data_IF_697947759569
#
_entry.id   IF_697947759569
#
_cell.length_a   1.000
_cell.length_b   1.000
_cell.length_c   1.000
_cell.angle_alpha   90.00
_cell.angle_beta   90.00
_cell.angle_gamma   90.00
#
_symmetry.space_group_name_H-M   'P 1'
#
loop_
_entity.id
_entity.type
_entity.pdbx_description
1 polymer ?
#
# COMPACT_ATOMS: atom_id res chain seq x y z
N UNK A 1 25.10 1.40 -16.89
CA UNK A 1 25.03 0.61 -16.16
C UNK A 1 24.73 -0.67 -16.45
N UNK A 2 25.55 -1.70 -16.52
CA UNK A 2 25.71 -3.17 -16.96
C UNK A 2 24.49 -4.03 -16.05
N UNK A 3 24.37 -3.99 -15.02
CA UNK A 3 23.66 -4.94 -14.27
C UNK A 3 22.93 -4.19 -12.88
N UNK A 4 21.53 -4.64 -12.50
CA UNK A 4 20.86 -3.92 -11.94
C UNK A 4 20.27 -5.21 -10.85
N UNK A 5 19.84 -4.77 -9.88
CA UNK A 5 18.90 -5.48 -8.87
C UNK A 5 17.85 -5.09 -8.65
N UNK A 6 17.05 -5.86 -8.37
CA UNK A 6 15.41 -5.42 -8.20
C UNK A 6 14.64 -6.49 -6.96
N UNK A 7 14.24 -5.70 -6.45
CA UNK A 7 14.07 -6.39 -5.08
C UNK A 7 12.52 -5.95 -4.47
N UNK A 8 11.67 -6.33 -3.74
CA UNK A 8 10.39 -6.64 -3.01
C UNK A 8 10.58 -6.31 -1.31
N UNK A 9 10.48 -5.29 -0.42
CA UNK A 9 10.44 -5.10 0.44
C UNK A 9 9.02 -4.52 1.17
N UNK A 10 8.86 -4.84 2.22
CA UNK A 10 7.57 -4.62 3.52
C UNK A 10 6.39 -5.83 3.19
N UNK A 11 5.06 -4.89 3.61
CA UNK A 11 4.23 -6.12 2.80
C UNK A 11 4.02 -6.00 1.36
N UNK A 12 3.75 -6.78 1.09
CA UNK A 12 3.07 -7.27 -0.37
C UNK A 12 2.18 -6.30 -1.03
N UNK A 13 1.81 -5.99 -2.32
CA UNK A 13 0.58 -5.37 -2.65
C UNK A 13 0.44 -5.42 -3.60
N UNK A 14 -0.94 -5.98 -4.60
CA UNK A 14 -1.16 -6.20 -5.25
C UNK A 14 -0.51 -5.45 -6.78
N UNK A 15 0.59 -5.89 -8.00
CA UNK A 15 0.60 -4.98 -8.90
C UNK A 15 2.11 -4.87 -8.73
N UNK A 16 2.85 -5.61 -7.38
CA UNK A 16 4.19 -5.94 -7.76
C UNK A 16 5.15 -6.72 -8.47
N UNK A 17 4.15 -7.16 -8.78
CA UNK A 17 4.44 -8.25 -10.03
C UNK A 17 4.87 -7.56 -11.64
N UNK A 18 3.59 -6.91 -11.50
CA UNK A 18 3.62 -5.90 -12.80
C UNK A 18 4.89 -5.10 -12.76
N UNK A 19 5.45 -3.92 -11.11
CA UNK A 19 6.25 -3.09 -11.42
C UNK A 19 7.73 -3.99 -11.82
N UNK A 20 7.97 -5.48 -11.01
CA UNK A 20 9.23 -6.05 -11.00
C UNK A 20 8.78 -6.62 -12.86
N UNK A 21 8.28 -7.09 -13.65
CA UNK A 21 7.77 -7.55 -15.32
C UNK A 21 8.62 -6.21 -15.85
N UNK A 22 7.81 -4.83 -15.91
CA UNK A 22 8.46 -3.73 -16.05
C UNK A 22 9.52 -3.48 -16.33
N UNK A 23 10.25 -3.46 -14.48
CA UNK A 23 11.91 -3.22 -14.67
C UNK A 23 12.50 -4.27 -15.38
N UNK A 24 12.19 -5.74 -15.14
CA UNK A 24 13.12 -6.55 -16.12
C UNK A 24 12.82 -6.77 -17.61
N UNK A 25 11.77 -6.46 -18.16
CA UNK A 25 11.66 -5.75 -19.32
C UNK A 25 12.27 -4.88 -19.83
N UNK A 26 12.21 -3.29 -19.36
CA UNK A 26 12.93 -2.08 -19.86
C UNK A 26 14.47 -2.45 -19.45
N UNK A 27 14.93 -2.83 -18.84
CA UNK A 27 16.30 -3.24 -18.90
C UNK A 27 16.84 -4.03 -19.53
N UNK A 28 16.13 -5.34 -20.06
CA UNK A 28 16.48 -6.33 -21.25
C UNK A 28 16.56 -5.26 -22.65
N UNK A 29 15.18 -4.38 -22.74
CA UNK A 29 15.40 -3.60 -23.89
C UNK A 29 16.78 -2.97 -24.05
N UNK A 30 17.06 -2.01 -23.38
CA UNK A 30 18.08 -1.66 -23.10
C UNK A 30 19.46 -2.35 -22.82
N UNK A 31 19.66 -3.64 -23.02
CA UNK A 31 20.77 -4.36 -22.72
C UNK A 31 21.28 -4.29 -21.45
N UNK A 32 20.70 -4.13 -20.31
CA UNK A 32 21.36 -4.54 -19.16
C UNK A 32 20.49 -5.76 -18.57
N UNK A 33 21.89 -6.31 -17.68
CA UNK A 33 21.33 -7.33 -17.10
C UNK A 33 20.71 -6.81 -15.77
N UNK A 34 19.02 -8.14 -14.91
CA UNK A 34 18.29 -7.93 -14.50
C UNK A 34 18.91 -8.91 -13.09
N UNK A 35 19.26 -8.83 -11.60
CA UNK A 35 19.10 -9.68 -11.05
C UNK A 35 17.86 -9.14 -9.93
N UNK A 36 17.06 -10.51 -9.56
CA UNK A 36 16.04 -10.42 -8.83
C UNK A 36 16.70 -10.48 -7.32
N UNK A 37 16.77 -10.02 -6.05
CA UNK A 37 16.91 -10.45 -4.94
C UNK A 37 15.90 -11.01 -4.30
N UNK A 38 15.66 -12.09 -3.82
CA UNK A 38 14.92 -12.88 -3.30
C UNK A 38 14.82 -12.02 -1.87
N UNK A 39 13.76 -12.37 -1.08
CA UNK A 39 12.66 -11.89 0.21
C UNK A 39 13.53 -10.33 0.96
N UNK A 40 13.81 -10.01 -0.41
CA UNK A 40 13.84 -8.47 -0.20
C UNK A 40 15.49 -8.19 0.36
N UNK A 41 15.77 -6.98 1.51
CA UNK A 41 16.91 -7.19 2.52
C UNK A 41 17.89 -8.22 2.95
N UNK A 42 16.77 -9.13 3.73
CA UNK A 42 17.24 -10.61 4.18
C UNK A 42 18.08 -11.52 3.16
N UNK A 43 17.50 -11.76 1.93
CA UNK A 43 18.11 -12.23 0.79
C UNK A 43 19.09 -11.44 0.27
N UNK A 44 18.74 -10.44 0.19
CA UNK A 44 20.61 -9.47 -0.50
C UNK A 44 21.49 -9.23 0.84
N UNK A 45 21.60 -9.51 1.87
CA UNK A 45 22.17 -10.32 2.99
C UNK A 45 23.00 -11.63 2.75
N UNK A 46 22.15 -12.05 1.98
CA UNK A 46 22.31 -14.15 2.16
C UNK A 46 23.19 -14.01 0.80
N UNK A 47 23.06 -13.58 -0.34
CA UNK A 47 23.81 -13.81 -1.69
C UNK A 47 22.23 -14.57 -2.49
N UNK A 48 20.92 -14.46 -2.20
CA UNK A 48 20.06 -14.84 -2.35
C UNK A 48 19.38 -14.10 -4.17
N UNK A 49 19.99 -14.40 -5.00
CA UNK A 49 20.46 -13.73 -5.97
C UNK A 49 19.35 -14.52 -7.58
N UNK A 50 18.77 -14.28 -8.43
CA UNK A 50 18.24 -15.17 -9.09
C UNK A 50 18.38 -14.00 -10.46
N UNK A 51 19.03 -14.61 -11.38
CA UNK A 51 18.99 -14.13 -13.20
C UNK A 51 17.58 -13.46 -13.36
N UNK A 52 16.74 -13.00 -13.88
CA UNK A 52 15.49 -12.44 -14.41
C UNK A 52 15.81 -12.36 -15.93
N UNK A 53 15.51 -12.59 -16.50
CA UNK A 53 15.01 -12.11 -18.52
C UNK A 53 13.88 -12.32 -18.62
N UNK A 54 13.16 -12.06 -19.10
CA UNK A 54 11.88 -11.67 -20.29
C UNK A 54 11.20 -12.71 -20.24
N UNK A 55 11.60 -14.39 -20.37
CA UNK A 55 10.87 -15.32 -19.70
C UNK A 55 10.71 -15.71 -18.45
N UNK A 56 11.59 -15.28 -17.31
CA UNK A 56 11.51 -15.14 -16.00
C UNK A 56 10.09 -14.23 -15.44
N UNK A 57 9.75 -13.69 -16.22
CA UNK A 57 8.57 -12.36 -15.62
C UNK A 57 7.75 -12.54 -16.68
N UNK A 58 7.40 -13.33 -17.17
CA UNK A 58 6.25 -13.76 -18.23
C UNK A 58 4.79 -14.71 -17.32
N UNK A 59 4.19 -14.17 -17.83
CA UNK A 59 2.56 -14.86 -17.22
C UNK A 59 2.50 -14.26 -15.44
N UNK A 60 3.14 -13.04 -15.24
CA UNK A 60 3.25 -12.50 -13.50
C UNK A 60 2.40 -11.55 -13.79
N UNK A 61 2.25 -10.71 -14.42
CA UNK A 61 1.60 -9.59 -14.72
C UNK A 61 0.37 -9.08 -14.38
N UNK A 62 -0.65 -10.42 -14.01
CA UNK A 62 -1.97 -10.60 -13.21
C UNK A 62 -2.14 -11.12 -12.19
N UNK A 63 -0.73 -11.48 -11.51
CA UNK A 63 -0.53 -12.53 -10.12
C UNK A 63 -0.37 -11.90 -8.77
N UNK A 64 -0.97 -11.29 -7.88
CA UNK A 64 -1.18 -10.96 -6.54
C UNK A 64 0.48 -10.89 -5.95
N UNK A 65 0.83 -10.47 -4.87
CA UNK A 65 1.73 -10.68 -4.32
C UNK A 65 2.98 -10.26 -4.99
N UNK A 66 4.32 -10.85 -4.42
CA UNK A 66 5.92 -10.71 -5.25
C UNK A 66 6.40 -12.27 -5.57
N UNK A 67 6.78 -12.26 -6.80
CA UNK A 67 7.46 -13.72 -7.29
C UNK A 67 8.93 -13.48 -6.96
N UNK A 68 9.33 -12.60 -5.97
CA UNK A 68 10.30 -12.53 -5.05
C UNK A 68 10.14 -13.06 -3.95
N UNK A 69 9.22 -12.73 -3.19
CA UNK A 69 8.92 -12.78 -2.46
C UNK A 69 8.98 -11.61 -0.95
N UNK A 70 8.89 -11.14 0.04
CA UNK A 70 9.33 -10.56 1.30
C UNK A 70 9.56 -10.76 2.33
N UNK A 71 10.26 -10.12 3.17
CA UNK A 71 10.87 -10.64 4.32
C UNK A 71 11.38 -8.91 5.33
N UNK A 72 10.74 -9.35 6.51
CA UNK A 72 11.53 -8.07 7.27
C UNK A 72 12.83 -8.50 7.43
N UNK A 73 13.66 -7.91 7.66
CA UNK A 73 15.24 -7.83 8.15
C UNK A 73 15.49 -6.58 9.15
N UNK A 74 15.63 -7.18 10.51
CA UNK A 74 16.17 -6.61 11.58
C UNK A 74 17.65 -6.62 11.25
N UNK A 75 18.65 -7.06 10.69
CA UNK A 75 19.94 -6.98 10.62
C UNK A 75 20.34 -6.34 9.40
N UNK A 76 19.74 -5.83 8.55
CA UNK A 76 19.48 -4.40 8.04
C UNK A 76 19.70 -3.08 8.18
N UNK A 77 18.96 -3.05 9.62
CA UNK A 77 19.03 -1.84 10.92
C UNK A 77 20.41 -1.85 10.95
N UNK A 78 20.88 -2.72 10.87
CA UNK A 78 22.76 -2.86 11.36
C UNK A 78 23.54 -2.58 10.38
N UNK A 79 24.79 -1.84 10.71
CA UNK A 79 25.86 -1.24 9.81
C UNK A 79 26.89 -2.77 9.10
N UNK A 80 26.54 -3.19 9.88
CA UNK A 80 27.53 -4.69 9.75
C UNK A 80 26.27 -5.54 8.48
N UNK A 81 25.16 -5.53 9.00
CA UNK A 81 24.16 -5.93 7.78
C UNK A 81 24.29 -5.74 6.81
N UNK A 82 24.05 -4.48 6.87
CA UNK A 82 24.36 -3.50 5.68
C UNK A 82 25.73 -3.64 4.45
N UNK A 83 26.51 -3.77 5.39
CA UNK A 83 27.76 -4.45 4.72
C UNK A 83 27.68 -5.37 3.99
N UNK A 84 27.12 -6.93 4.99
CA UNK A 84 27.26 -7.97 4.24
C UNK A 84 26.49 -7.49 2.83
N UNK A 85 25.13 -7.03 2.57
CA UNK A 85 24.67 -7.03 1.49
C UNK A 85 25.30 -6.14 0.63
N UNK A 86 26.19 -4.94 0.74
CA UNK A 86 26.74 -4.60 0.06
C UNK A 86 28.10 -5.42 -0.67
N UNK A 87 28.56 -6.05 -0.26
CA UNK A 87 29.89 -6.88 -0.47
C UNK A 87 28.86 -7.99 -1.17
N UNK A 88 27.84 -8.32 -1.43
CA UNK A 88 27.01 -9.16 -2.00
C UNK A 88 26.84 -8.98 -3.28
N UNK A 89 26.36 -7.19 -3.29
CA UNK A 89 26.24 -6.36 -4.58
C UNK A 89 27.31 -6.78 -5.35
N UNK A 90 28.18 -6.08 -4.74
CA UNK A 90 29.80 -5.90 -5.28
C UNK A 90 30.09 -7.42 -5.79
N UNK A 91 30.13 -8.44 -5.28
CA UNK A 91 30.36 -9.73 -5.60
C UNK A 91 29.89 -10.26 -7.09
N UNK A 92 28.39 -9.74 -7.08
CA UNK A 92 27.85 -10.08 -8.33
C UNK A 92 27.95 -9.19 -9.13
N UNK A 93 28.47 -7.57 -9.31
CA UNK A 93 28.90 -6.97 -9.87
C UNK A 93 27.24 -6.10 -10.39
N UNK A 94 26.55 -5.95 -9.35
CA UNK A 94 25.36 -5.15 -9.42
C UNK A 94 25.52 -3.66 -9.30
N UNK A 95 25.54 -2.59 -9.67
CA UNK A 95 25.80 -1.49 -9.99
C UNK A 95 24.38 -0.34 -9.62
N UNK A 96 23.26 -0.83 -9.22
CA UNK A 96 22.47 -0.31 -8.43
C UNK A 96 20.94 -0.82 -8.69
N UNK A 97 19.98 -0.49 -7.83
CA UNK A 97 19.05 -0.86 -7.02
C UNK A 97 17.43 -0.17 -7.69
N UNK A 98 16.72 -1.14 -8.13
CA UNK A 98 15.27 -1.09 -8.52
C UNK A 98 14.80 -1.87 -6.92
N UNK A 99 14.02 -0.43 -5.81
CA UNK A 99 13.38 -0.72 -4.75
C UNK A 99 12.28 -1.00 -4.42
N UNK A 100 11.22 -1.78 -4.48
CA UNK A 100 9.82 -2.02 -4.64
C UNK A 100 9.14 -2.15 -3.04
N UNK A 101 8.66 -0.82 -2.39
CA UNK A 101 7.93 -1.18 -1.19
C UNK A 101 7.24 0.18 -0.42
N UNK A 102 7.22 0.09 0.55
CA UNK A 102 6.85 1.25 1.23
C UNK A 102 7.74 2.39 2.28
N UNK A 103 7.73 3.11 2.94
CA UNK A 103 8.32 3.66 3.85
C UNK A 103 9.70 3.22 4.38
N UNK A 104 9.85 1.95 5.16
CA UNK A 104 10.40 1.58 5.28
C UNK A 104 11.69 0.96 4.64
N UNK A 105 11.06 0.49 3.45
CA UNK A 105 11.82 0.30 2.56
C UNK A 105 13.19 1.47 1.93
N UNK A 106 12.45 2.21 2.05
CA UNK A 106 13.10 3.42 1.72
C UNK A 106 13.86 4.04 2.12
N UNK A 107 13.58 4.17 3.82
CA UNK A 107 14.81 4.45 4.74
C UNK A 107 16.18 3.58 4.36
N UNK A 108 15.46 2.21 4.65
CA UNK A 108 16.73 1.09 4.40
C UNK A 108 17.76 1.53 3.50
N UNK A 109 16.79 1.80 1.92
CA UNK A 109 17.89 2.36 0.87
C UNK A 109 18.51 3.66 0.75
N UNK A 110 17.53 4.80 1.36
CA UNK A 110 18.71 5.84 1.76
C UNK A 110 19.85 5.75 2.70
N UNK A 111 19.32 5.08 4.05
CA UNK A 111 20.86 5.08 4.79
C UNK A 111 21.56 3.94 4.13
N UNK A 112 21.48 2.83 3.09
CA UNK A 112 22.19 2.18 2.28
C UNK A 112 23.04 2.39 1.31
N UNK A 113 22.44 3.67 0.75
CA UNK A 113 23.20 4.57 -0.46
C UNK A 113 24.05 5.75 0.12
N UNK A 114 23.75 6.25 1.53
CA UNK A 114 24.74 7.12 2.28
C UNK A 114 25.95 6.40 2.57
N UNK A 115 25.83 5.04 2.91
CA UNK A 115 26.91 4.40 3.39
C UNK A 115 27.91 3.68 2.49
N UNK A 116 27.28 3.22 1.44
CA UNK A 116 27.75 2.88 0.37
C UNK A 116 28.00 3.20 -1.20
N UNK A 117 26.64 4.08 -1.70
CA UNK A 117 27.17 4.67 -2.72
C UNK A 117 26.39 4.12 -3.89
N UNK A 118 25.26 3.09 -3.61
CA UNK A 118 24.92 2.41 -4.63
C UNK A 118 23.48 2.84 -5.15
N UNK A 119 23.45 3.46 -5.99
CA UNK A 119 22.06 4.23 -6.83
C UNK A 119 21.14 3.59 -6.80
N UNK A 120 20.17 4.21 -6.03
CA UNK A 120 18.60 3.18 -5.78
C UNK A 120 18.05 4.32 -6.12
N UNK A 121 16.71 3.61 -7.01
CA UNK A 121 15.83 4.14 -6.97
C UNK A 121 14.44 3.56 -6.72
N UNK A 122 13.34 4.07 -6.20
CA UNK A 122 12.06 3.44 -5.64
C UNK A 122 10.98 3.52 -6.06
N UNK A 123 9.97 1.97 -6.12
CA UNK A 123 9.01 2.44 -6.78
C UNK A 123 7.72 2.03 -5.20
N UNK A 124 6.48 2.97 -5.13
CA UNK A 124 5.66 2.87 -3.83
C UNK A 124 5.07 1.37 -4.45
N UNK A 125 5.12 0.59 -3.68
CA UNK A 125 4.81 -0.63 -3.70
C UNK A 125 3.81 -0.98 -1.91
N UNK A 126 3.02 -0.34 -1.78
CA UNK A 126 1.97 -0.56 -0.94
C UNK A 126 0.59 -0.32 -0.89
N UNK A 127 -0.27 -1.20 -0.03
CA UNK A 127 -1.26 -0.57 -0.48
C UNK A 127 -2.41 0.20 0.12
N UNK A 128 -1.52 0.83 1.78
CA UNK A 128 -1.58 2.12 2.02
C UNK A 128 -1.76 3.46 1.49
N UNK A 129 -1.32 4.23 0.42
CA UNK A 129 -1.08 4.79 -0.04
C UNK A 129 -1.07 6.40 0.63
N UNK A 130 0.24 6.03 1.77
CA UNK A 130 0.48 7.26 2.64
C UNK A 130 2.11 7.28 2.23
N UNK A 131 2.63 7.36 0.82
CA UNK A 131 3.73 8.15 0.19
C UNK A 131 3.75 9.27 -0.27
N UNK A 132 4.72 10.32 0.30
CA UNK A 132 4.51 11.75 -0.22
C UNK A 132 5.16 11.55 -1.48
N UNK A 133 4.73 12.14 -2.82
CA UNK A 133 5.43 12.05 -4.15
C UNK A 133 4.75 11.27 -4.87
N UNK A 134 3.59 10.99 -4.59
CA UNK A 134 2.67 9.68 -5.32
C UNK A 134 1.43 10.05 -5.32
N UNK A 135 0.11 10.43 -6.24
CA UNK A 135 -1.27 10.46 -5.70
C UNK A 135 -1.40 9.20 -5.37
N UNK A 136 -0.81 7.93 -5.44
CA UNK A 136 -1.55 6.58 -5.67
C UNK A 136 -0.38 5.51 -5.81
N UNK A 137 -0.22 4.43 -4.43
CA UNK A 137 0.58 3.64 -4.70
C UNK A 137 0.29 2.08 -5.10
N UNK A 138 1.11 1.91 -5.58
CA UNK A 138 0.78 0.45 -6.57
C UNK A 138 -0.08 -0.71 -5.42
N UNK A 139 -0.82 -1.14 -5.36
CA UNK A 139 -2.04 -2.04 -4.98
C UNK A 139 -2.87 -1.17 -4.05
N UNK A 140 -3.15 0.36 -3.78
CA UNK A 140 -3.71 0.98 -3.46
C UNK A 140 -5.48 0.68 -4.08
N UNK A 141 -4.94 0.45 -5.15
CA UNK A 141 -7.07 0.65 -6.04
C UNK A 141 -7.38 -0.59 -5.67
N UNK A 142 -6.24 -2.00 -6.01
CA UNK A 142 -7.13 -3.37 -5.94
C UNK A 142 -7.34 -3.44 -4.30
N UNK A 143 -6.10 -2.63 -3.42
CA UNK A 143 -7.08 -3.15 -1.64
C UNK A 143 -8.35 -2.29 -1.50
N UNK A 144 -8.88 -1.17 -2.20
CA UNK A 144 -10.24 -0.32 -2.25
C UNK A 144 -11.30 -1.30 -3.11
N UNK A 145 -10.64 -1.77 -4.14
CA UNK A 145 -11.88 -2.32 -4.71
C UNK A 145 -12.16 -4.13 -3.96
N UNK A 146 -11.31 -4.81 -3.32
CA UNK A 146 -11.05 -5.82 -2.64
C UNK A 146 -12.29 -5.43 -1.26
N UNK A 147 -11.71 -4.50 -1.13
CA UNK A 147 -13.06 -4.07 0.65
C UNK A 147 -14.22 -3.80 0.30
N UNK A 148 -14.39 -2.98 -0.94
CA UNK A 148 -15.59 -2.45 -1.39
C UNK A 148 -16.13 -4.12 -1.98
N UNK A 149 -16.12 -5.11 -2.76
CA UNK A 149 -16.48 -6.46 -2.79
C UNK A 149 -17.19 -7.22 -1.78
N UNK A 150 -16.17 -6.81 -0.43
CA UNK A 150 -16.65 -7.50 1.30
C UNK A 150 -17.64 -6.43 1.41
N UNK A 151 -17.73 -4.94 1.43
CA UNK A 151 -18.83 -4.02 1.65
C UNK A 151 -20.16 -4.68 1.14
N UNK A 152 -19.77 -4.36 -0.30
CA UNK A 152 -20.85 -4.97 -0.47
C UNK A 152 -21.99 -6.12 -0.36
N UNK A 153 -20.85 -7.33 -0.15
CA UNK A 153 -21.39 -8.53 0.74
C UNK A 153 -22.25 -8.12 1.91
N UNK A 154 -21.92 -7.61 2.86
CA UNK A 154 -22.24 -7.27 3.81
C UNK A 154 -23.67 -5.83 4.01
N UNK A 155 -23.35 -5.45 2.83
CA UNK A 155 -24.82 -4.26 2.70
C UNK A 155 -25.71 -5.33 2.29
N UNK A 156 -25.98 -6.46 1.30
CA UNK A 156 -27.26 -7.48 1.86
C UNK A 156 -27.42 -7.55 2.39
N UNK A 157 -26.73 -8.26 3.42
CA UNK A 157 -26.91 -8.93 4.52
C UNK A 157 -27.86 -7.87 5.74
N UNK A 158 -27.00 -6.69 5.78
CA UNK A 158 -27.51 -5.55 6.69
C UNK A 158 -28.58 -4.84 6.00
N UNK A 159 -29.11 -4.76 5.04
CA UNK A 159 -31.02 -4.28 4.46
C UNK A 159 -31.87 -5.59 5.13
N UNK A 160 -31.36 -6.64 4.68
CA UNK A 160 -32.01 -7.61 5.45
C UNK A 160 -32.32 -7.64 6.38
N UNK A 161 -32.19 -7.71 7.43
CA UNK A 161 -31.53 -7.79 8.67
C UNK A 161 -32.09 -6.98 9.96
N UNK A 162 -32.01 -5.54 9.38
CA UNK A 162 -31.84 -4.21 9.98
C UNK A 162 -30.61 -4.42 10.78
N UNK A 163 -29.62 -3.97 10.82
CA UNK A 163 -28.29 -4.44 11.12
C UNK A 163 -27.39 -3.24 11.17
N UNK A 164 -26.16 -2.65 12.13
CA UNK A 164 -25.60 -1.78 11.95
C UNK A 164 -24.11 -2.81 11.79
N UNK A 165 -23.45 -2.73 10.98
CA UNK A 165 -21.87 -3.52 10.75
C UNK A 165 -20.50 -2.47 10.75
N UNK A 166 -19.69 -2.90 11.29
CA UNK A 166 -18.77 -2.38 11.62
C UNK A 166 -17.56 -3.03 10.71
N UNK A 167 -17.10 -2.12 10.18
CA UNK A 167 -16.78 -2.67 8.75
C UNK A 167 -14.57 -2.38 9.32
N UNK A 168 -13.97 -2.85 9.69
CA UNK A 168 -12.34 -3.02 9.98
C UNK A 168 -11.77 -3.24 8.19
N UNK A 169 -11.15 -1.68 7.81
CA UNK A 169 -10.46 -2.06 6.98
C UNK A 169 -8.90 -1.71 7.00
N UNK A 170 -8.34 -1.84 6.08
CA UNK A 170 -6.49 -2.18 6.64
C UNK A 170 -6.20 -0.12 5.81
N UNK A 171 -4.73 0.08 6.31
CA UNK A 171 -4.66 1.45 6.07
C UNK A 171 -3.57 1.84 6.92
N UNK A 172 -3.29 0.73 8.12
CA UNK A 172 -1.95 1.44 9.21
C UNK A 172 -2.54 2.76 9.77
N UNK A 173 -1.56 3.63 10.01
CA UNK A 173 -2.25 5.00 10.44
C UNK A 173 -2.26 5.86 9.39
N UNK A 174 -3.52 5.77 8.41
CA UNK A 174 -3.93 6.62 7.68
C UNK A 174 -5.15 6.41 6.93
N UNK A 175 -6.09 7.17 6.40
CA UNK A 175 -7.31 6.63 6.43
C UNK A 175 -7.89 7.00 4.52
N UNK A 176 -6.98 6.39 3.76
CA UNK A 176 -6.77 6.44 2.54
C UNK A 176 -8.25 5.34 1.73
N UNK A 177 -7.55 4.05 2.37
CA UNK A 177 -8.95 2.98 1.98
C UNK A 177 -9.91 3.27 2.66
N UNK A 178 -9.63 3.72 3.73
CA UNK A 178 -11.80 4.10 4.64
C UNK A 178 -12.50 5.11 3.65
N UNK A 179 -11.68 6.32 3.46
CA UNK A 179 -12.50 7.09 2.38
C UNK A 179 -12.85 6.45 1.37
N UNK A 180 -12.48 6.18 0.56
CA UNK A 180 -13.28 5.35 -0.93
C UNK A 180 -14.17 4.74 -0.38
N UNK A 181 -13.89 3.40 0.69
CA UNK A 181 -14.71 2.67 0.81
C UNK A 181 -15.76 2.76 1.81
N UNK A 182 -15.84 3.98 2.31
CA UNK A 182 -16.97 4.29 2.68
C UNK A 182 -18.18 5.51 1.58
N UNK A 183 -17.11 6.18 0.65
CA UNK A 183 -18.16 6.69 -0.14
C UNK A 183 -18.32 5.77 -1.45
N UNK A 184 -17.72 4.32 -1.61
CA UNK A 184 -18.61 3.43 -2.73
C UNK A 184 -19.48 2.75 -2.46
N UNK A 185 -19.22 2.31 -1.02
CA UNK A 185 -19.98 1.60 -0.02
C UNK A 185 -21.50 1.83 0.43
N UNK A 186 -21.12 3.09 0.21
CA UNK A 186 -22.62 3.95 1.09
C UNK A 186 -22.75 3.74 1.85
N UNK A 187 -21.38 4.16 2.98
CA UNK A 187 -21.41 3.95 4.44
C UNK A 187 -21.40 5.29 5.32
N UNK A 188 -22.15 5.34 6.29
CA UNK A 188 -22.94 6.60 6.98
C UNK A 188 -21.69 7.38 7.45
N UNK A 189 -20.75 6.66 8.01
CA UNK A 189 -20.02 7.00 8.96
C UNK A 189 -18.36 6.34 8.83
N UNK A 190 -17.19 7.26 8.81
CA UNK A 190 -15.78 6.92 8.43
C UNK A 190 -15.30 7.31 9.52
N UNK A 191 -14.61 6.17 10.15
CA UNK A 191 -13.94 6.77 10.97
C UNK A 191 -11.86 6.19 10.96
N UNK A 192 -11.28 7.48 10.53
CA UNK A 192 -9.91 7.48 10.27
C UNK A 192 -9.19 8.06 11.57
N UNK A 193 -7.84 8.06 11.50
CA UNK A 193 -6.67 8.89 12.27
C UNK A 193 -6.96 10.31 12.04
N UNK A 194 -7.06 10.66 11.16
CA UNK A 194 -6.41 12.15 10.83
C UNK A 194 -7.81 12.85 11.10
N UNK A 195 -9.62 12.49 11.01
CA UNK A 195 -10.07 13.56 12.09
C UNK A 195 -10.36 12.94 13.39
N UNK A 196 -9.92 12.06 13.80
CA UNK A 196 -10.40 11.85 15.28
C UNK A 196 -11.76 11.53 15.75
N UNK A 197 -12.24 11.35 15.07
CA UNK A 197 -13.90 11.13 15.01
C UNK A 197 -14.10 10.23 16.86
N UNK A 198 -14.74 11.02 17.66
CA UNK A 198 -15.41 10.37 18.59
C UNK A 198 -16.63 9.38 18.56
N UNK A 199 -16.05 8.12 19.48
CA UNK A 199 -17.43 7.29 19.35
C UNK A 199 -18.57 7.46 19.55
N UNK A 200 -18.65 9.14 20.36
CA UNK A 200 -20.16 9.58 20.75
C UNK A 200 -20.97 10.22 19.63
N UNK A 201 -20.01 10.82 18.66
CA UNK A 201 -20.43 11.25 17.49
C UNK A 201 -20.97 10.08 16.82
N UNK A 202 -20.16 9.33 17.27
CA UNK A 202 -21.31 8.17 15.92
C UNK A 202 -22.43 7.62 16.67
N UNK A 203 -22.38 7.26 17.76
CA UNK A 203 -23.63 7.07 19.10
C UNK A 203 -24.80 8.07 18.42
N UNK A 204 -24.61 9.35 18.27
CA UNK A 204 -25.37 9.90 18.46
C UNK A 204 -25.84 10.52 16.54
N UNK A 205 -25.08 10.03 15.85
CA UNK A 205 -25.66 10.01 14.30
C UNK A 205 -26.44 8.42 14.09
N UNK A 206 -26.21 7.39 14.80
CA UNK A 206 -26.78 6.24 14.35
C UNK A 206 -27.87 5.87 15.19
N UNK A 207 -28.23 7.07 16.04
CA UNK A 207 -29.83 7.29 16.84
C UNK A 207 -30.41 8.42 16.09
N UNK A 208 -29.87 9.24 16.02
CA UNK A 208 -31.01 10.06 14.79
C UNK A 208 -31.07 9.75 13.56
N UNK A 209 -30.28 8.99 12.89
CA UNK A 209 -30.73 7.69 11.77
C UNK A 209 -31.97 6.74 12.07
N UNK A 210 -31.64 6.10 12.98
CA UNK A 210 -33.35 5.25 13.75
C UNK A 210 -34.16 5.56 13.81
N UNK A 211 -33.99 6.93 14.63
CA UNK A 211 -35.21 7.51 14.51
C UNK A 211 -36.01 8.37 13.20
N UNK A 212 -35.27 8.47 11.91
CA UNK A 212 -35.49 8.58 10.95
C UNK A 212 -36.04 7.12 10.00
N UNK A 213 -35.92 6.19 10.79
CA UNK A 213 -36.52 5.04 9.99
C UNK A 213 -35.37 4.18 9.23
N UNK A 214 -34.01 4.65 9.36
CA UNK A 214 -32.96 3.85 8.83
C UNK A 214 -33.12 2.97 9.26
N UNK A 215 -33.24 1.57 8.93
CA UNK A 215 -32.97 0.42 9.71
C UNK A 215 -31.84 -0.34 9.80
N UNK A 216 -30.69 -0.33 8.37
CA UNK A 216 -29.53 -0.12 8.16
C UNK A 216 -28.65 0.70 8.35
N UNK A 217 -27.33 -0.05 8.83
CA UNK A 217 -25.91 1.04 8.94
C UNK A 217 -24.49 -0.06 8.81
N UNK A 218 -23.59 0.95 8.06
CA UNK A 218 -22.48 0.86 7.61
C UNK A 218 -21.31 1.93 8.01
N UNK A 219 -21.06 1.35 9.10
CA UNK A 219 -19.86 1.63 9.75
C UNK A 219 -18.10 1.38 9.31
N UNK A 220 -17.53 2.17 8.59
CA UNK A 220 -15.87 1.73 8.29
C UNK A 220 -15.11 2.31 9.17
N UNK A 221 -13.87 1.82 9.51
CA UNK A 221 -13.11 1.72 10.70
C UNK A 221 -11.85 1.94 10.34
N UNK A 222 -10.90 2.52 10.19
CA UNK A 222 -9.88 2.30 9.76
C UNK A 222 -8.98 1.03 10.90
N UNK A 223 -8.36 0.45 10.83
CA UNK A 223 -7.43 -0.41 11.69
C UNK A 223 -6.02 0.63 12.39
N UNK A 224 -5.99 1.61 12.09
CA UNK A 224 -5.53 2.38 12.69
C UNK A 224 -5.57 4.01 13.56
N UNK A 225 -6.58 3.79 13.99
CA UNK A 225 -7.92 4.85 14.89
C UNK A 225 -7.61 4.83 16.07
N UNK A 226 -7.52 5.79 16.59
CA UNK A 226 -6.96 5.94 18.28
C UNK A 226 -8.02 5.99 19.24
N UNK A 227 -9.83 5.41 18.50
CA UNK A 227 -10.62 5.21 20.00
C UNK A 227 -10.67 3.24 19.65
N UNK A 228 -9.78 2.51 18.82
CA UNK A 228 -9.61 1.19 19.02
C UNK A 228 -9.93 0.91 17.52
N UNK A 229 -10.12 -0.75 17.52
CA UNK A 229 -10.00 -1.35 16.53
C UNK A 229 -11.81 -1.31 15.92
N UNK A 230 -12.22 -1.89 15.38
CA UNK A 230 -14.01 -2.02 15.19
C UNK A 230 -14.63 -2.85 16.08
N UNK A 231 -13.48 -3.84 16.91
CA UNK A 231 -14.74 -4.40 18.08
C UNK A 231 -14.42 -3.59 19.16
N UNK A 232 -14.04 -2.92 19.19
CA UNK A 232 -14.26 -1.66 20.85
C UNK A 232 -15.49 -0.60 20.13
N UNK A 233 -15.13 0.14 19.23
CA UNK A 233 -16.25 1.20 18.90
C UNK A 233 -17.39 0.09 19.15
N UNK A 234 -17.79 -0.86 18.31
CA UNK A 234 -19.02 -1.56 18.24
C UNK A 234 -19.43 -2.07 19.38
N UNK A 235 -18.65 -2.44 20.65
CA UNK A 235 -18.87 -2.83 21.61
C UNK A 235 -19.72 -1.56 22.67
N UNK A 236 -19.25 -0.17 22.54
CA UNK A 236 -19.48 1.03 23.14
C UNK A 236 -20.71 1.36 22.67
N UNK A 237 -20.85 1.63 21.02
CA UNK A 237 -22.62 1.18 20.26
C UNK A 237 -23.40 0.49 21.27
N UNK A 238 -22.66 -0.72 21.03
CA UNK A 238 -23.83 -1.49 22.04
C UNK A 238 -24.70 -1.47 23.09
N UNK A 239 -23.58 -0.90 24.09
CA UNK A 239 -23.93 -0.15 25.43
C UNK A 239 -24.73 0.74 25.59
N UNK A 240 -24.55 1.88 24.40
CA UNK A 240 -25.08 3.04 24.52
C UNK A 240 -26.98 3.13 23.86
N UNK A 241 -26.55 1.58 22.95
CA UNK A 241 -27.61 1.13 21.89
C UNK A 241 -27.98 0.01 21.82
N UNK A 242 -28.13 -0.72 23.17
CA UNK A 242 -28.93 -2.17 23.17
C UNK A 242 -29.73 -3.12 22.01
N UNK A 243 -30.75 -1.73 21.75
CA UNK A 243 -31.74 -2.68 20.95
C UNK A 243 -31.03 -2.50 19.20
N UNK A 244 -29.67 -1.90 18.83
CA UNK A 244 -29.20 -2.27 17.90
C UNK A 244 -28.58 -3.33 17.24
N UNK A 245 -28.90 -4.30 16.94
CA UNK A 245 -27.91 -5.54 16.71
C UNK A 245 -26.65 -5.04 15.68
N UNK A 246 -25.22 -5.02 16.71
CA UNK A 246 -23.90 -4.71 16.39
C UNK A 246 -23.45 -6.40 15.42
N UNK A 247 -22.80 -5.89 14.10
CA UNK A 247 -21.65 -6.83 13.87
C UNK A 247 -20.49 -6.35 13.56
N UNK A 248 -19.78 -6.64 13.63
CA UNK A 248 -18.13 -6.09 13.43
C UNK A 248 -17.38 -7.50 12.45
N UNK A 249 -16.64 -6.98 10.93
CA UNK A 249 -15.79 -7.73 10.44
C UNK A 249 -14.78 -7.21 10.43
N UNK A 250 -13.66 -7.91 10.29
CA UNK A 250 -12.20 -7.79 9.95
C UNK A 250 -11.87 -8.06 8.42
N UNK A 251 -11.68 -7.43 7.40
CA UNK A 251 -11.01 -7.92 6.32
C UNK A 251 -9.55 -7.99 6.29
N UNK A 252 -8.88 -7.48 7.27
CA UNK A 252 -7.52 -7.83 7.57
C UNK A 252 -6.82 -7.96 5.97
N UNK A 253 -5.73 -9.33 6.40
CA UNK A 253 -5.02 -9.49 5.16
C UNK A 253 -5.65 -9.72 3.96
N UNK A 254 -6.82 -10.19 3.64
CA UNK A 254 -7.55 -9.89 2.12
C UNK A 254 -6.93 -8.82 1.25
N UNK A 255 -6.94 -7.65 1.77
CA UNK A 255 -7.26 -6.56 1.09
C UNK A 255 -5.35 -6.57 0.30
N UNK A 256 -4.68 -6.90 0.91
CA UNK A 256 -3.15 -7.36 0.13
C UNK A 256 -3.22 -8.65 -1.18
N UNK A 257 -4.02 -9.35 -1.18
CA UNK A 257 -4.17 -10.30 -2.03
C UNK A 257 -5.46 -10.34 -3.18
N UNK A 258 -5.15 -10.97 -4.21
CA UNK A 258 -5.79 -10.79 -5.13
C UNK A 258 -5.33 -10.64 -6.39
N UNK A 259 -5.63 -10.64 -7.61
CA UNK A 259 -4.89 -9.90 -8.90
C UNK A 259 -5.40 -8.37 -8.97
N UNK A 260 -3.92 -8.17 -9.29
CA UNK A 260 -3.90 -5.90 -9.23
C UNK A 260 -4.96 -6.00 -10.42
N UNK A 261 -5.62 -4.93 -10.39
CA UNK A 261 -6.43 -4.31 -11.20
C UNK A 261 -6.19 -3.52 -12.04
N UNK A 262 -6.94 -2.94 -13.29
CA UNK A 262 -5.89 -2.25 -14.76
C UNK A 262 -5.25 -1.30 -14.17
N UNK A 263 -5.93 -0.52 -13.05
CA UNK A 263 -5.14 0.79 -12.74
C UNK A 263 -3.43 0.60 -11.81
N UNK A 264 -3.55 -0.30 -10.98
CA UNK A 264 -2.25 -1.04 -10.40
C UNK A 264 -1.29 -1.35 -11.51
N UNK A 265 -1.88 -2.46 -12.35
CA UNK A 265 -0.91 -3.07 -13.56
C UNK A 265 -0.14 -1.94 -14.55
N UNK A 266 -1.52 -1.03 -14.84
CA UNK A 266 -0.58 0.07 -15.84
C UNK A 266 0.49 1.24 -14.74
N UNK A 267 -0.54 1.56 -13.68
CA UNK A 267 0.69 2.09 -12.66
C UNK A 267 2.46 1.26 -12.35
N UNK A 268 2.08 0.35 -12.04
CA UNK A 268 3.57 -0.82 -11.83
C UNK A 268 4.48 -0.48 -13.03
N UNK A 269 3.58 -1.01 -14.29
CA UNK A 269 3.91 -0.75 -15.64
C UNK A 269 4.83 0.61 -15.84
N UNK A 270 4.33 1.66 -15.38
CA UNK A 270 4.86 2.87 -16.01
C UNK A 270 5.54 3.19 -15.06
N UNK A 271 5.65 3.13 -13.41
CA UNK A 271 6.43 3.71 -12.79
C UNK A 271 8.04 2.56 -12.94
N UNK A 272 7.53 1.20 -13.10
CA UNK A 272 8.87 0.48 -13.44
C UNK A 272 9.49 0.17 -14.76
N UNK A 273 9.07 1.19 -15.95
CA UNK A 273 10.42 1.48 -17.15
C UNK A 273 10.55 3.16 -16.04
N UNK A 274 10.03 3.97 -15.72
CA UNK A 274 10.89 4.94 -14.89
C UNK A 274 11.69 4.76 -14.14
N UNK A 275 11.84 4.03 -13.11
CA UNK A 275 12.98 3.54 -12.14
C UNK A 275 14.05 2.93 -13.17
N UNK A 276 13.83 2.10 -14.16
CA UNK A 276 15.09 1.89 -14.84
C UNK A 276 15.89 2.87 -15.57
N UNK A 277 14.80 3.77 -16.29
CA UNK A 277 15.47 4.91 -16.87
C UNK A 277 16.05 5.98 -16.04
N UNK A 278 15.05 6.28 -15.36
CA UNK A 278 15.78 6.92 -14.33
C UNK A 278 17.49 6.51 -13.55
N UNK A 279 17.45 5.43 -13.18
CA UNK A 279 18.64 4.72 -13.45
C UNK A 279 19.58 4.83 -13.95
N UNK A 280 19.21 4.95 -15.49
CA UNK A 280 20.21 5.01 -16.31
C UNK A 280 20.11 6.74 -16.95
N UNK A 281 19.38 7.32 -16.74
CA UNK A 281 19.46 8.81 -16.68
C UNK A 281 20.51 9.33 -15.41
N UNK A 282 20.74 8.53 -14.43
CA UNK A 282 21.57 8.99 -13.40
C UNK A 282 20.83 9.33 -12.11
N UNK A 283 19.92 9.41 -12.19
CA UNK A 283 18.74 9.33 -10.90
C UNK A 283 19.29 8.31 -9.69
N UNK A 284 19.37 8.76 -8.66
CA UNK A 284 19.36 8.09 -7.18
C UNK A 284 18.81 8.87 -6.07
N UNK A 285 18.67 8.12 -5.17
CA UNK A 285 17.77 8.22 -4.13
C UNK A 285 16.85 9.07 -3.80
N UNK A 286 16.16 8.55 -5.06
CA UNK A 286 14.50 8.76 -5.33
C UNK A 286 13.09 8.05 -5.44
N UNK A 287 12.61 8.11 -5.43
CA UNK A 287 11.52 7.35 -5.47
C UNK A 287 10.92 7.85 -6.63
N UNK A 288 10.21 7.01 -7.91
CA UNK A 288 9.18 7.81 -8.92
C UNK A 288 8.00 7.13 -8.86
N UNK A 289 7.08 8.87 -9.04
CA UNK A 289 5.93 8.45 -8.37
C UNK A 289 4.85 9.22 -9.78
N UNK A 290 3.52 9.49 -9.70
CA UNK A 290 2.53 10.20 -10.48
C UNK A 290 2.00 10.94 -9.43
N UNK A 291 2.03 12.16 -10.00
CA UNK A 291 1.35 13.11 -9.80
C UNK A 291 0.55 14.05 -10.68
N UNK A 292 -0.31 14.30 -10.44
CA UNK A 292 -1.24 15.10 -11.33
C UNK A 292 -1.22 14.41 -13.55
N UNK A 293 -1.05 13.55 -13.54
CA UNK A 293 -0.52 12.53 -14.61
C UNK A 293 0.48 12.32 -14.88
N UNK A 294 1.69 13.01 -14.04
CA UNK A 294 2.72 13.42 -15.02
C UNK A 294 3.83 12.77 -14.04
N UNK A 295 4.97 12.27 -14.63
CA UNK A 295 6.12 11.42 -14.01
C UNK A 295 7.11 12.38 -12.90
N UNK A 296 7.12 12.08 -11.61
CA UNK A 296 7.93 12.98 -10.66
C UNK A 296 9.18 12.27 -10.10
N UNK A 297 10.21 12.34 -10.13
CA UNK A 297 11.29 11.70 -9.31
C UNK A 297 11.26 12.78 -7.79
N UNK A 298 10.84 11.54 -6.68
CA UNK A 298 10.66 12.46 -5.59
C UNK A 298 11.95 12.21 -4.73
N UNK A 299 12.27 12.88 -3.36
CA UNK A 299 13.50 12.45 -2.73
C UNK A 299 12.94 11.25 -2.08
N UNK A 300 13.94 10.18 -1.26
CA UNK A 300 13.31 9.19 -0.23
C UNK A 300 13.52 10.07 1.15
N UNK A 301 13.96 11.32 1.03
CA UNK A 301 14.12 12.17 2.28
C UNK A 301 12.62 12.20 2.56
N UNK A 302 12.04 13.42 1.20
CA UNK A 302 10.87 13.72 1.47
C UNK A 302 9.65 12.46 1.24
N UNK A 303 9.74 11.99 0.47
CA UNK A 303 9.06 10.48 0.40
C UNK A 303 8.53 9.64 2.22
N UNK A 304 9.53 9.50 2.80
CA UNK A 304 9.54 9.16 3.92
C UNK A 304 9.10 10.54 5.50
N UNK A 305 9.85 11.31 5.00
CA UNK A 305 9.38 12.56 6.32
C UNK A 305 8.18 13.38 6.11
N UNK A 306 7.95 13.91 4.85
CA UNK A 306 6.75 14.67 4.64
C UNK A 306 5.38 13.88 4.50
N UNK A 307 4.26 14.11 5.00
CA UNK A 307 2.68 13.30 4.99
C UNK A 307 2.39 14.20 3.95
N UNK A 308 1.60 12.76 3.16
CA UNK A 308 0.22 12.82 2.22
C UNK A 308 -0.58 13.69 2.95
N UNK A 309 -1.27 14.52 2.63
CA UNK A 309 -2.62 15.38 3.47
C UNK A 309 -3.81 14.34 2.64
N UNK A 310 -4.98 14.46 2.86
CA UNK A 310 -6.23 13.83 2.39
C UNK A 310 -6.58 15.03 2.20
N UNK A 311 -7.69 14.51 1.11
CA UNK A 311 -8.42 15.47 0.60
C UNK A 311 -9.55 15.85 1.26
N UNK A 312 -10.19 16.97 1.82
CA UNK A 312 -11.13 17.54 2.36
C UNK A 312 -12.20 17.60 1.95
N UNK A 313 -12.06 17.47 0.28
CA UNK A 313 -13.48 17.30 -0.35
C UNK A 313 -13.97 15.69 -0.49
N UNK A 314 -13.23 15.29 -0.31
CA UNK A 314 -13.67 13.86 -0.14
C UNK A 314 -14.17 13.28 1.48
N UNK A 315 -13.95 13.97 2.56
CA UNK A 315 -14.51 13.79 3.63
C UNK A 315 -16.08 14.63 3.39
N UNK A 316 -16.11 15.43 2.91
CA UNK A 316 -16.92 16.17 2.91
C UNK A 316 -18.47 15.63 1.63
N UNK A 317 -17.68 15.00 0.91
CA UNK A 317 -18.61 13.89 0.22
C UNK A 317 -19.13 12.61 0.77
N UNK A 318 -18.55 11.51 2.08
CA UNK A 318 -18.75 11.22 2.77
C UNK A 318 -19.69 11.75 3.10
N UNK A 319 -19.71 13.16 4.14
CA UNK A 319 -20.72 13.72 4.75
C UNK A 319 -22.30 13.64 4.10
N UNK A 320 -22.09 14.16 2.64
CA UNK A 320 -23.18 14.71 1.77
C UNK A 320 -24.42 13.32 1.13
N UNK A 321 -23.23 12.27 1.09
CA UNK A 321 -23.68 11.16 0.66
C UNK A 321 -24.20 10.13 1.38
N UNK A 322 -23.96 10.42 2.62
CA UNK A 322 -24.97 9.59 3.94
C UNK A 322 -25.97 10.10 4.71
N UNK A 323 -26.74 10.90 3.95
CA UNK A 323 -28.21 11.66 4.54
C UNK A 323 -29.11 10.78 3.81
#
# INVERSE_FOLDING_TARGET
MKRIGVFTSGGDSPGMNAAIRAVVRTATYHGIEVYGIMRGYSGMIKGEFVRLDSASVSNTVQKGGTILKSARSQKFTTKEGRQQAFDQLVNNGIEGLVAIGGNGTFTGAMVFEEEFGIPTVGIPGTIDNDLYGTDYTIGYDTAVNTALDCIDKIRDTADSHDRCFFVEVMGRDSGYIAIPCAIGGGAEIVMIPETQMSTDVVVDTLQSGWKRSKTSFIVIVAEGDEEGNATNVAARVKEAIPQLDTRVTVIGHIQRGGSPTAADRLLGSQIGIAAVEGLMNGMHNVMAGIVDKKLVYTPFIDTVNKKKLINQSFMRMVEILSV
#
